data_IF_464104306617
#
_entry.id   IF_464104306617
#
_cell.length_a   1.000
_cell.length_b   1.000
_cell.length_c   1.000
_cell.angle_alpha   90.00
_cell.angle_beta   90.00
_cell.angle_gamma   90.00
#
_symmetry.space_group_name_H-M   'P 1'
#
loop_
_entity.id
_entity.type
_entity.pdbx_description
1 polymer ?
#
# COMPACT_ATOMS: atom_id res chain seq x y z
N UNK A 1 -20.95 17.84 10.21
CA UNK A 1 -20.25 19.07 10.69
C UNK A 1 -18.95 18.03 11.26
N UNK A 2 -18.85 17.02 10.66
CA UNK A 2 -17.98 16.04 11.62
C UNK A 2 -16.46 15.92 11.12
N UNK A 3 -16.17 16.43 9.59
CA UNK A 3 -15.17 16.54 8.58
C UNK A 3 -14.01 17.42 8.52
N UNK A 4 -13.95 18.24 9.20
CA UNK A 4 -12.84 19.49 9.49
C UNK A 4 -11.43 18.80 10.10
N UNK A 5 -11.51 18.46 11.16
CA UNK A 5 -10.00 17.64 11.72
C UNK A 5 -9.51 16.50 11.46
N UNK A 6 -10.45 15.91 10.11
CA UNK A 6 -9.53 14.86 8.90
C UNK A 6 -8.98 15.49 7.76
N UNK A 7 -9.90 16.78 7.52
CA UNK A 7 -9.25 17.52 6.05
C UNK A 7 -8.25 18.38 6.74
N UNK A 8 -8.27 19.04 8.10
CA UNK A 8 -6.82 19.57 8.63
C UNK A 8 -6.08 18.82 8.41
N UNK A 9 -5.87 17.75 9.16
CA UNK A 9 -5.23 16.65 9.00
C UNK A 9 -4.62 16.10 7.85
N UNK A 10 -5.39 16.16 6.55
CA UNK A 10 -5.02 15.48 5.56
C UNK A 10 -4.34 16.75 4.51
N UNK A 11 -4.95 17.64 4.43
CA UNK A 11 -4.42 19.58 4.20
C UNK A 11 -2.73 19.64 5.25
N UNK A 12 -2.69 19.28 6.03
CA UNK A 12 -1.35 19.30 6.48
C UNK A 12 -0.29 18.51 6.42
N UNK A 13 -0.94 16.84 6.30
CA UNK A 13 -0.05 15.42 5.42
C UNK A 13 0.34 16.51 3.79
N UNK A 14 -0.82 16.96 3.12
CA UNK A 14 -0.13 17.31 1.67
C UNK A 14 0.80 18.31 1.72
N UNK A 15 0.82 19.62 2.47
CA UNK A 15 1.67 20.30 2.80
C UNK A 15 2.93 19.96 3.17
N UNK A 16 3.14 18.85 3.65
CA UNK A 16 4.49 18.43 4.32
C UNK A 16 5.08 17.49 3.30
N UNK A 17 4.36 16.94 2.08
CA UNK A 17 5.05 16.53 0.81
C UNK A 17 4.88 17.70 -0.68
N UNK A 18 5.91 17.00 -1.29
CA UNK A 18 6.26 18.31 -2.14
C UNK A 18 5.15 17.52 -3.08
N UNK A 19 4.72 19.02 -4.40
CA UNK A 19 3.87 19.10 -4.68
C UNK A 19 3.33 17.66 -5.94
N UNK A 20 4.10 17.20 -6.26
CA UNK A 20 4.52 15.71 -7.28
C UNK A 20 3.91 14.77 -6.96
N UNK A 21 4.03 14.46 -5.23
CA UNK A 21 3.79 13.60 -4.72
C UNK A 21 2.19 13.46 -4.37
N UNK A 22 1.32 14.49 -4.70
CA UNK A 22 -0.09 14.99 -3.91
C UNK A 22 -0.86 13.97 -4.38
N UNK A 23 -0.74 13.04 -5.79
CA UNK A 23 -2.26 13.32 -6.14
C UNK A 23 -2.11 11.41 -5.61
N UNK A 24 -0.99 11.23 -4.73
CA UNK A 24 -1.43 9.83 -3.95
C UNK A 24 -2.13 10.09 -2.99
N UNK A 25 -2.39 10.80 -2.31
CA UNK A 25 -3.76 12.13 -1.39
C UNK A 25 -4.84 12.23 -1.67
N UNK A 26 -4.69 13.23 -3.01
CA UNK A 26 -6.02 13.85 -3.15
C UNK A 26 -6.20 12.91 -4.66
N UNK A 27 -7.99 13.02 -4.20
CA UNK A 27 -8.07 11.97 -5.71
C UNK A 27 -8.06 13.50 -6.78
N UNK A 28 -8.10 12.85 -8.02
CA UNK A 28 -8.08 13.65 -9.85
C UNK A 28 -9.47 13.32 -10.71
N UNK A 29 -9.84 13.92 -10.58
CA UNK A 29 -11.15 14.27 -11.55
C UNK A 29 -12.48 13.38 -11.10
N UNK A 30 -13.30 13.17 -11.57
CA UNK A 30 -14.60 12.51 -11.59
C UNK A 30 -14.87 10.89 -10.76
N UNK A 31 -14.48 10.49 -9.58
CA UNK A 31 -13.83 9.25 -9.13
C UNK A 31 -15.71 8.86 -8.67
N UNK A 32 -15.69 7.92 -8.66
CA UNK A 32 -16.90 7.22 -7.94
C UNK A 32 -16.09 6.80 -6.37
N UNK A 33 -16.93 6.93 -5.02
CA UNK A 33 -16.58 6.78 -3.48
C UNK A 33 -17.16 5.19 -3.23
N UNK A 34 -16.50 4.78 -2.29
CA UNK A 34 -17.14 3.60 -1.83
C UNK A 34 -16.10 3.24 -0.13
N UNK A 35 -17.52 3.14 0.98
CA UNK A 35 -16.70 2.91 1.89
C UNK A 35 -15.53 1.54 1.81
N UNK A 36 -14.20 1.53 2.62
CA UNK A 36 -13.76 0.57 2.66
C UNK A 36 -14.36 -1.17 3.35
N UNK A 37 -15.31 -0.92 4.12
CA UNK A 37 -15.92 -1.58 4.98
C UNK A 37 -16.96 -2.50 3.45
N UNK A 38 -16.85 -2.28 2.64
CA UNK A 38 -17.36 -3.08 1.47
C UNK A 38 -17.01 -3.69 0.79
N UNK A 39 -15.04 -3.95 1.02
CA UNK A 39 -14.17 -5.09 1.02
C UNK A 39 -15.39 -6.52 1.34
N UNK A 40 -16.00 -6.27 3.10
CA UNK A 40 -16.46 -7.34 3.42
C UNK A 40 -17.48 -8.34 2.52
N UNK A 41 -18.35 -7.46 1.32
CA UNK A 41 -19.26 -7.79 0.81
C UNK A 41 -19.07 -8.41 -0.03
N UNK A 42 -19.45 -9.69 -0.34
CA UNK A 42 -18.86 -10.23 -1.06
C UNK A 42 -19.44 -10.63 -2.55
N UNK A 43 -20.73 -10.18 -2.77
CA UNK A 43 -21.26 -9.74 -3.84
C UNK A 43 -20.06 -8.29 -4.81
N UNK A 44 -19.88 -7.30 -3.61
CA UNK A 44 -19.57 -6.22 -4.25
C UNK A 44 -17.75 -6.41 -4.83
N UNK A 45 -17.27 -7.48 -3.37
CA UNK A 45 -15.68 -7.84 -3.79
C UNK A 45 -15.62 -8.74 -5.18
N UNK A 46 -16.21 -9.66 -5.78
CA UNK A 46 -16.29 -10.42 -6.80
C UNK A 46 -16.38 -9.70 -7.95
N UNK A 47 -17.72 -8.57 -8.04
CA UNK A 47 -18.01 -7.74 -9.07
C UNK A 47 -16.22 -6.91 -9.08
N UNK A 48 -15.79 -6.07 -8.18
CA UNK A 48 -14.22 -5.46 -8.07
C UNK A 48 -13.37 -6.50 -8.59
N UNK A 49 -12.87 -7.70 -8.37
CA UNK A 49 -12.14 -8.94 -9.09
C UNK A 49 -12.43 -8.90 -10.34
N UNK A 50 -13.56 -9.53 -10.48
CA UNK A 50 -14.07 -9.49 -11.88
C UNK A 50 -13.55 -8.18 -13.07
N UNK A 51 -13.79 -6.87 -12.41
CA UNK A 51 -13.63 -5.40 -13.65
C UNK A 51 -11.97 -6.05 -13.48
N UNK A 52 -11.40 -6.63 -13.05
CA UNK A 52 -9.73 -6.64 -13.10
C UNK A 52 -9.31 -7.89 -14.39
N UNK A 53 -10.49 -8.64 -14.75
CA UNK A 53 -10.19 -8.77 -15.95
C UNK A 53 -10.00 -8.26 -17.63
N UNK A 54 -10.38 -6.98 -17.36
CA UNK A 54 -10.35 -6.21 -18.51
C UNK A 54 -9.26 -5.77 -18.44
N UNK A 55 -8.30 -5.44 -17.62
CA UNK A 55 -6.80 -5.49 -17.44
C UNK A 55 -5.74 -6.08 -17.75
N UNK A 56 -6.31 -7.54 -17.17
CA UNK A 56 -5.05 -8.25 -16.91
C UNK A 56 -6.15 -10.07 -17.59
N UNK A 57 -5.48 -10.49 -19.25
CA UNK A 57 -6.09 -10.99 -19.93
C UNK A 57 -6.17 -12.67 -19.09
N UNK A 58 -6.74 -12.76 -18.19
CA UNK A 58 -6.86 -13.91 -17.41
C UNK A 58 -8.06 -14.22 -16.75
N UNK A 59 -8.68 -15.51 -17.19
CA UNK A 59 -10.20 -15.76 -16.07
C UNK A 59 -9.06 -16.63 -14.51
N UNK A 60 -7.89 -16.50 -14.36
CA UNK A 60 -7.49 -16.80 -12.73
C UNK A 60 -7.67 -15.81 -11.87
N UNK A 61 -8.68 -16.28 -10.95
CA UNK A 61 -9.40 -15.40 -9.96
C UNK A 61 -8.32 -15.26 -8.93
N UNK A 62 -7.27 -15.96 -8.52
CA UNK A 62 -6.16 -16.29 -7.99
C UNK A 62 -5.42 -14.68 -7.83
N UNK A 63 -5.24 -15.34 -9.21
CA UNK A 63 -4.01 -13.98 -10.05
C UNK A 63 -5.01 -12.56 -9.97
N UNK A 64 -6.37 -12.09 -10.65
CA UNK A 64 -7.41 -11.21 -10.62
C UNK A 64 -7.46 -10.74 -8.62
N UNK A 65 -7.53 -11.49 -7.88
CA UNK A 65 -8.02 -11.12 -6.90
C UNK A 65 -6.49 -10.51 -5.88
N UNK A 66 -5.46 -11.21 -6.22
CA UNK A 66 -4.42 -11.11 -5.91
C UNK A 66 -3.89 -9.74 -6.12
N UNK A 67 -3.69 -9.42 -7.58
CA UNK A 67 -3.85 -8.05 -8.03
C UNK A 67 -4.08 -6.85 -7.72
N UNK A 68 -5.66 -7.48 -7.62
CA UNK A 68 -6.80 -6.20 -6.68
C UNK A 68 -6.18 -5.87 -5.59
N UNK A 69 -5.78 -6.76 -4.47
CA UNK A 69 -5.27 -6.67 -3.13
C UNK A 69 -3.82 -6.31 -3.32
N UNK A 70 -3.46 -6.42 -4.10
CA UNK A 70 -1.31 -5.62 -4.14
C UNK A 70 -1.98 -4.07 -4.55
N UNK A 71 -3.44 -3.51 -5.13
CA UNK A 71 -3.37 -2.52 -5.33
C UNK A 71 -4.03 -1.59 -4.09
N UNK A 72 -5.21 -2.35 -4.11
CA UNK A 72 -5.85 -1.55 -2.78
C UNK A 72 -5.25 -1.19 -1.08
N UNK A 73 -4.31 -2.37 -1.17
CA UNK A 73 -3.59 -2.46 -0.07
C UNK A 73 -2.95 -1.52 0.10
N UNK A 74 -2.45 -1.42 -1.02
CA UNK A 74 -1.34 -0.38 -1.20
C UNK A 74 -1.43 1.31 -0.90
N UNK A 75 -2.82 1.18 -1.49
CA UNK A 75 -4.01 2.68 -1.29
C UNK A 75 -5.09 2.70 -0.19
N UNK A 76 -5.25 2.03 0.08
CA UNK A 76 -6.02 1.94 1.28
C UNK A 76 -4.73 2.92 3.02
N UNK A 77 -3.64 2.18 2.66
CA UNK A 77 -2.54 2.25 3.66
C UNK A 77 -2.07 3.57 3.56
N UNK A 78 -2.09 4.31 2.37
CA UNK A 78 -1.51 5.35 2.35
C UNK A 78 -1.68 6.78 3.32
N UNK A 79 -3.01 7.10 3.74
CA UNK A 79 -3.55 8.14 4.28
C UNK A 79 -3.06 8.33 5.68
N UNK A 80 -2.91 7.06 6.34
CA UNK A 80 -2.78 7.06 7.51
C UNK A 80 -1.20 6.57 8.03
N UNK A 81 -0.45 6.06 6.98
CA UNK A 81 1.37 5.78 6.91
C UNK A 81 2.04 7.07 6.74
N UNK A 82 0.93 8.26 5.86
CA UNK A 82 1.62 9.54 5.47
C UNK A 82 1.60 10.37 6.44
N UNK A 83 0.62 10.53 7.14
CA UNK A 83 -0.10 11.49 8.12
C UNK A 83 0.91 11.03 9.37
N UNK A 84 1.08 10.11 9.38
CA UNK A 84 1.67 9.07 11.09
C UNK A 84 3.31 9.89 10.84
N UNK A 85 4.07 9.61 9.54
CA UNK A 85 5.34 10.10 9.22
C UNK A 85 5.01 11.37 9.51
N UNK A 86 4.25 12.25 8.59
CA UNK A 86 5.38 13.80 8.29
C UNK A 86 4.39 14.03 9.60
N UNK A 87 3.55 14.70 10.57
CA UNK A 87 2.60 14.78 11.43
C UNK A 87 2.83 14.57 13.17
N UNK A 88 2.98 13.36 13.21
CA UNK A 88 3.05 12.54 14.33
C UNK A 88 1.58 11.91 14.50
N UNK A 89 0.33 12.60 13.53
CA UNK A 89 -0.83 12.00 14.36
C UNK A 89 -1.35 11.32 12.98
N UNK A 90 -2.33 10.75 12.99
CA UNK A 90 -2.93 9.37 12.33
C UNK A 90 -4.12 10.20 11.27
N UNK A 91 -4.54 9.43 10.58
CA UNK A 91 -5.78 9.32 9.69
C UNK A 91 -6.15 8.24 9.80
N UNK A 92 -7.93 8.24 10.20
CA UNK A 92 -7.93 6.27 10.72
C UNK A 92 -8.24 5.38 9.62
N UNK A 93 -7.79 4.54 9.82
CA UNK A 93 -7.75 3.45 8.65
C UNK A 93 -8.66 1.95 9.10
N UNK A 94 -9.74 2.75 9.77
CA UNK A 94 -10.69 2.08 10.54
C UNK A 94 -11.63 1.92 9.12
N UNK A 95 -12.29 0.63 8.62
CA UNK A 95 -13.31 0.43 7.91
C UNK A 95 -14.09 1.03 7.50
N UNK A 96 -14.59 1.82 8.11
CA UNK A 96 -15.96 2.79 8.71
C UNK A 96 -15.58 4.19 8.08
N UNK A 97 -14.48 4.47 8.46
CA UNK A 97 -13.62 5.91 8.16
C UNK A 97 -13.06 6.06 6.76
N UNK A 98 -12.78 5.24 6.33
CA UNK A 98 -11.58 4.70 5.02
C UNK A 98 -12.62 4.88 3.83
N UNK A 99 -12.48 5.83 3.02
CA UNK A 99 -13.42 5.56 1.42
C UNK A 99 -12.16 5.38 0.00
N UNK A 100 -12.19 4.38 -0.37
CA UNK A 100 -11.39 3.95 -1.80
C UNK A 100 -12.25 5.10 -2.80
N UNK A 101 -11.16 5.79 -3.97
CA UNK A 101 -11.77 6.25 -4.73
C UNK A 101 -11.45 5.63 -5.87
N UNK A 102 -12.12 4.86 -7.03
CA UNK A 102 -11.98 4.10 -8.02
C UNK A 102 -12.73 4.53 -9.41
N UNK A 103 -12.11 4.00 -10.64
CA UNK A 103 -12.74 4.46 -12.21
C UNK A 103 -13.89 3.45 -11.90
N UNK A 104 -14.65 3.33 -12.97
CA UNK A 104 -15.54 2.43 -13.59
C UNK A 104 -15.08 0.77 -13.97
N UNK A 105 -13.68 1.09 -14.52
CA UNK A 105 -13.03 0.19 -14.61
C UNK A 105 -12.22 -1.06 -13.19
N UNK A 106 -12.43 -0.70 -12.43
CA UNK A 106 -12.46 -1.25 -11.10
C UNK A 106 -10.70 -0.72 -10.49
N UNK A 107 -10.23 0.08 -11.19
CA UNK A 107 -8.70 0.91 -10.60
C UNK A 107 -8.89 1.59 -9.47
N UNK A 108 -8.22 1.27 -8.39
CA UNK A 108 -7.92 2.28 -7.18
C UNK A 108 -7.26 3.23 -7.07
N UNK A 109 -7.35 4.26 -6.81
CA UNK A 109 -6.36 5.29 -7.05
C UNK A 109 -5.67 5.98 -5.74
N UNK A 110 -7.18 6.34 -5.04
CA UNK A 110 -6.29 7.09 -4.15
C UNK A 110 -7.75 6.37 -2.86
N UNK A 111 -7.28 7.02 -1.52
CA UNK A 111 -8.06 6.66 -0.42
C UNK A 111 -8.11 7.98 0.49
N UNK A 112 -9.87 8.10 0.95
CA UNK A 112 -9.64 9.25 2.08
C UNK A 112 -10.01 9.06 3.26
N UNK A 113 -9.60 8.96 4.66
CA UNK A 113 -10.16 9.10 5.58
C UNK A 113 -11.00 10.49 6.03
N UNK A 114 -12.25 9.81 6.58
CA UNK A 114 -13.03 10.85 7.30
C UNK A 114 -12.91 11.10 8.79
N UNK A 115 -11.69 10.35 9.28
CA UNK A 115 -11.32 10.42 10.55
C UNK A 115 -10.10 10.73 10.97
N UNK A 116 -9.87 11.43 12.22
CA UNK A 116 -8.43 11.36 12.82
C UNK A 116 -8.57 9.82 13.69
N UNK A 117 -7.38 9.13 13.66
CA UNK A 117 -7.25 8.32 14.99
C UNK A 117 -6.92 9.37 16.07
N UNK A 118 -7.41 8.54 17.21
CA UNK A 118 -7.32 8.89 18.36
C UNK A 118 -6.37 7.60 19.20
N UNK A 119 -5.41 8.12 20.09
CA UNK A 119 -5.00 7.50 20.78
C UNK A 119 -4.15 7.88 21.80
N UNK A 120 -3.46 7.39 22.70
CA UNK A 120 -2.28 7.94 23.55
C UNK A 120 -0.87 7.48 22.88
N UNK A 121 -0.54 6.74 22.18
CA UNK A 121 0.37 6.30 21.39
C UNK A 121 0.02 6.08 20.03
N UNK A 122 -0.01 7.38 18.87
CA UNK A 122 0.02 7.38 17.65
C UNK A 122 0.01 6.06 16.95
N UNK A 123 1.68 5.44 17.01
CA UNK A 123 2.13 4.30 16.33
C UNK A 123 1.23 3.01 16.55
N UNK A 124 1.19 2.61 17.91
CA UNK A 124 -0.01 1.36 18.56
C UNK A 124 -1.34 1.57 18.20
N UNK A 125 -1.67 3.08 18.23
CA UNK A 125 -3.00 3.19 17.66
C UNK A 125 -3.73 2.55 16.28
N UNK A 126 -2.83 3.20 15.22
CA UNK A 126 -2.37 2.85 13.89
C UNK A 126 -2.05 1.57 13.64
N UNK A 127 -1.36 0.75 14.01
CA UNK A 127 -1.21 -0.95 14.17
C UNK A 127 -2.47 -1.34 15.10
N UNK A 128 -3.00 -1.22 15.80
CA UNK A 128 -4.33 -1.81 16.15
C UNK A 128 -5.04 -1.31 15.14
N UNK A 129 -5.47 -0.69 14.97
CA UNK A 129 -6.53 -0.18 13.24
C UNK A 129 -6.49 -0.77 12.32
N UNK A 130 -5.37 -0.89 11.94
CA UNK A 130 -4.70 -1.63 10.73
C UNK A 130 -4.60 -2.97 11.01
N UNK A 131 -4.69 -3.41 12.11
CA UNK A 131 -4.50 -5.10 12.49
C UNK A 131 -6.02 -5.26 12.43
N UNK A 132 -7.20 -4.22 12.62
CA UNK A 132 -8.58 -5.03 12.59
C UNK A 132 -8.91 -4.95 11.21
N UNK A 133 -8.55 -3.79 10.52
CA UNK A 133 -9.04 -4.08 9.22
C UNK A 133 -8.29 -4.93 8.11
N UNK A 134 -7.34 -5.22 8.34
CA UNK A 134 -6.35 -6.40 7.85
C UNK A 134 -7.39 -7.54 7.99
N UNK A 135 -7.50 -8.00 8.88
CA UNK A 135 -8.15 -9.11 9.72
C UNK A 135 -10.02 -9.15 9.02
N UNK A 136 -10.26 -7.60 8.85
CA UNK A 136 -11.68 -8.10 7.90
C UNK A 136 -11.48 -8.60 6.54
N UNK A 137 -10.38 -7.43 5.76
CA UNK A 137 -10.14 -7.55 3.97
C UNK A 137 -9.46 -8.66 3.40
N UNK A 138 -8.29 -9.34 4.10
CA UNK A 138 -7.83 -10.34 4.08
C UNK A 138 -8.71 -11.57 3.82
N UNK A 139 -9.51 -12.24 4.57
CA UNK A 139 -10.32 -13.59 4.31
C UNK A 139 -11.24 -13.59 3.66
N UNK A 140 -12.02 -11.97 3.33
CA UNK A 140 -12.96 -11.60 2.01
C UNK A 140 -12.08 -11.81 0.50
N UNK A 141 -11.05 -11.49 0.64
CA UNK A 141 -9.82 -11.46 -0.55
C UNK A 141 -9.61 -12.88 -0.77
N UNK A 142 -9.15 -13.38 0.67
CA UNK A 142 -8.96 -14.86 -0.01
C UNK A 142 -9.72 -15.93 -0.32
N UNK A 143 -11.18 -15.47 0.23
CA UNK A 143 -12.58 -16.45 -0.49
C UNK A 143 -12.64 -15.87 -2.04
N UNK A 144 -12.66 -14.82 -2.14
CA UNK A 144 -13.14 -14.34 -3.45
C UNK A 144 -11.86 -14.88 -4.72
N UNK A 145 -10.68 -14.96 -4.65
CA UNK A 145 -10.02 -15.66 -5.27
C UNK A 145 -9.52 -16.83 -4.95
N UNK A 146 -9.96 -17.59 -3.97
CA UNK A 146 -9.74 -19.08 -3.57
C UNK A 146 -8.08 -19.53 -3.67
N UNK A 147 -7.45 -18.30 -2.60
CA UNK A 147 -6.52 -18.32 -2.04
C UNK A 147 -5.96 -18.19 -0.46
N UNK A 148 -4.87 -18.63 0.02
CA UNK A 148 -4.51 -18.45 0.88
C UNK A 148 -4.63 -17.15 1.53
N UNK A 149 -4.84 -17.12 2.88
CA UNK A 149 -4.38 -15.60 3.23
C UNK A 149 -2.68 -15.26 3.71
N UNK A 150 -1.95 -16.28 4.03
CA UNK A 150 -0.99 -15.47 4.52
C UNK A 150 -0.20 -14.94 3.13
N UNK A 151 -0.14 -15.56 1.85
CA UNK A 151 0.49 -14.54 0.53
C UNK A 151 -0.02 -13.02 1.04
N UNK A 152 -1.49 -12.73 1.25
CA UNK A 152 -2.14 -11.90 1.62
C UNK A 152 -1.73 -10.90 2.84
N UNK A 153 -1.55 -11.56 3.60
CA UNK A 153 -1.01 -10.41 4.90
C UNK A 153 0.86 -10.10 4.55
N UNK A 154 1.67 -11.06 3.80
CA UNK A 154 2.66 -10.68 3.12
C UNK A 154 2.29 -9.22 1.91
N UNK A 155 1.82 -9.14 1.14
CA UNK A 155 1.42 -8.69 0.45
C UNK A 155 1.44 -7.14 1.29
N UNK A 156 0.45 -6.82 2.25
CA UNK A 156 0.25 -5.98 2.85
C UNK A 156 1.58 -5.62 4.01
N UNK A 157 2.42 -6.01 4.50
CA UNK A 157 3.74 -5.83 4.89
C UNK A 157 4.25 -4.80 3.57
N UNK A 158 4.74 -5.23 2.57
CA UNK A 158 5.37 -5.21 1.54
C UNK A 158 4.77 -3.69 0.89
N UNK A 159 3.31 -3.51 1.25
CA UNK A 159 2.57 -2.54 0.76
C UNK A 159 3.04 -1.12 1.63
N UNK A 160 3.07 -1.93 3.18
CA UNK A 160 3.26 -0.69 4.38
C UNK A 160 4.08 -0.03 4.29
N UNK A 161 5.62 -1.01 4.05
CA UNK A 161 6.78 -0.99 3.66
C UNK A 161 7.25 0.08 2.80
N UNK A 162 6.82 -0.26 1.57
CA UNK A 162 6.20 0.55 0.32
C UNK A 162 6.05 1.80 0.23
N UNK A 163 5.07 2.14 1.26
CA UNK A 163 4.26 3.57 1.36
C UNK A 163 5.01 4.46 2.79
N UNK A 164 5.77 3.56 2.94
CA UNK A 164 6.19 4.84 3.97
C UNK A 164 7.62 4.81 3.77
N UNK A 165 8.29 3.81 3.26
CA UNK A 165 9.45 4.33 2.43
C UNK A 165 9.27 5.28 1.04
N UNK A 166 8.45 5.83 0.25
CA UNK A 166 7.76 6.43 -0.38
C UNK A 166 7.75 8.03 0.23
N UNK A 167 6.73 7.75 1.44
CA UNK A 167 7.02 8.99 1.94
C UNK A 167 8.05 9.72 2.53
N UNK A 168 8.97 8.53 3.21
CA UNK A 168 10.58 9.00 3.62
C UNK A 168 11.34 9.70 2.73
N UNK A 169 11.08 8.99 1.46
CA UNK A 169 11.98 9.37 0.70
C UNK A 169 11.81 11.19 0.07
N UNK A 170 10.00 10.89 0.30
CA UNK A 170 9.76 12.44 -0.50
C UNK A 170 10.14 13.65 0.74
N UNK A 171 10.63 13.38 2.28
CA UNK A 171 11.05 14.26 2.59
C UNK A 171 12.46 13.87 3.53
N UNK A 172 12.93 13.25 2.57
CA UNK A 172 14.41 12.64 3.03
C UNK A 172 14.47 12.00 4.49
N UNK A 173 13.74 11.06 5.01
CA UNK A 173 12.96 10.57 6.42
C UNK A 173 13.32 9.00 5.70
N UNK A 174 14.07 8.42 5.00
CA UNK A 174 14.37 7.23 4.85
C UNK A 174 14.57 5.94 6.01
N UNK A 175 15.42 6.53 6.36
CA UNK A 175 15.97 5.84 8.00
C UNK A 175 14.75 5.65 8.71
N UNK A 176 13.65 7.09 9.26
CA UNK A 176 12.81 7.06 9.86
C UNK A 176 11.91 6.14 9.47
N UNK A 177 11.35 6.44 8.17
CA UNK A 177 10.72 5.78 8.13
C UNK A 177 10.52 4.08 7.56
N UNK A 178 11.61 3.44 7.78
CA UNK A 178 12.17 1.89 7.87
C UNK A 178 11.84 1.62 9.05
N UNK A 179 12.37 2.60 9.81
CA UNK A 179 12.15 2.01 11.28
C UNK A 179 10.75 1.96 11.95
N UNK A 180 9.91 3.28 11.41
CA UNK A 180 8.25 3.41 11.69
C UNK A 180 7.77 2.18 10.61
N UNK A 181 8.13 1.94 9.92
CA UNK A 181 7.37 0.31 9.02
C UNK A 181 7.61 -0.94 9.58
N UNK A 182 9.06 -1.18 10.59
CA UNK A 182 9.39 -2.20 11.18
C UNK A 182 8.52 -2.22 12.76
N UNK A 183 8.27 -1.18 13.48
CA UNK A 183 7.48 -0.84 14.27
C UNK A 183 6.07 -1.34 14.51
N UNK A 184 5.33 -0.57 13.66
CA UNK A 184 4.19 -0.86 12.99
C UNK A 184 3.77 -2.16 12.58
N UNK A 185 5.11 -2.71 11.88
CA UNK A 185 4.59 -4.57 11.33
C UNK A 185 4.49 -4.94 12.47
N UNK A 186 5.79 -4.82 13.83
CA UNK A 186 6.11 -5.73 14.57
C UNK A 186 4.57 -5.81 15.76
N UNK A 187 4.17 -4.16 16.07
CA UNK A 187 2.92 -4.33 16.85
C UNK A 187 1.61 -4.72 16.26
N UNK A 188 1.32 -4.89 14.64
CA UNK A 188 0.89 -5.36 13.87
C UNK A 188 0.33 -7.28 14.48
N UNK A 189 1.89 -7.87 14.47
CA UNK A 189 2.29 -8.76 14.72
C UNK A 189 1.69 -10.14 14.11
N UNK A 190 1.40 -11.42 14.11
CA UNK A 190 1.37 -12.45 13.68
C UNK A 190 -0.24 -12.26 13.05
N UNK A 191 -0.41 -12.67 11.63
CA UNK A 191 0.50 -13.46 10.69
C UNK A 191 1.31 -12.54 10.01
N UNK A 192 1.51 -11.29 10.03
CA UNK A 192 2.31 -10.25 9.52
C UNK A 192 4.20 -10.49 9.19
N UNK A 193 4.54 -11.08 8.00
CA UNK A 193 5.72 -10.71 8.39
C UNK A 193 6.46 -9.83 8.44
N UNK A 194 7.75 -9.38 8.72
CA UNK A 194 8.76 -8.71 8.63
C UNK A 194 8.79 -7.86 7.78
N UNK A 195 9.00 -6.65 7.19
CA UNK A 195 9.62 -5.78 6.06
C UNK A 195 11.06 -5.98 5.83
N UNK A 196 11.27 -6.01 4.98
CA UNK A 196 12.89 -5.76 4.53
C UNK A 196 13.14 -5.64 3.67
N UNK A 197 14.12 -4.57 4.00
CA UNK A 197 14.88 -3.36 2.38
C UNK A 197 16.23 -3.72 2.11
N UNK A 198 16.49 -3.40 1.01
CA UNK A 198 17.87 -3.84 0.74
C UNK A 198 18.68 -2.11 -0.16
N UNK A 199 20.09 -2.05 0.31
CA UNK A 199 20.59 -0.85 0.22
C UNK A 199 21.15 -1.01 -1.71
N UNK A 200 21.36 0.12 -2.43
CA UNK A 200 21.85 -0.48 -3.41
C UNK A 200 22.57 1.26 -4.05
N UNK A 201 23.82 0.92 -4.08
CA UNK A 201 24.67 1.79 -4.39
C UNK A 201 24.14 2.57 -6.31
N UNK A 202 24.00 3.65 -6.48
CA UNK A 202 23.89 4.07 -7.66
C UNK A 202 24.70 4.03 -8.22
N UNK A 203 24.86 4.08 -9.93
CA UNK A 203 26.19 4.06 -10.47
C UNK A 203 26.53 5.32 -10.31
N UNK A 204 27.88 5.43 -11.02
CA UNK A 204 28.74 7.27 -11.62
C UNK A 204 27.77 6.84 -12.72
N UNK A 205 27.85 8.61 -13.21
CA UNK A 205 28.60 10.13 -12.11
C UNK A 205 27.32 9.99 -10.76
N UNK A 206 26.44 9.59 -10.47
CA UNK A 206 25.68 9.74 -9.68
C UNK A 206 26.55 8.83 -8.47
N UNK A 207 26.16 9.12 -6.85
CA UNK A 207 26.68 8.90 -6.04
C UNK A 207 25.39 8.46 -4.44
N UNK A 208 25.93 7.99 -3.54
CA UNK A 208 24.87 7.33 -2.42
C UNK A 208 24.27 6.13 -3.16
N UNK A 209 23.23 5.71 -2.14
CA UNK A 209 22.43 4.26 -2.04
C UNK A 209 21.15 4.86 -2.24
N UNK A 210 20.35 3.76 -2.77
CA UNK A 210 18.63 3.99 -2.64
C UNK A 210 18.39 2.56 -2.02
N UNK A 211 17.56 3.01 -0.90
CA UNK A 211 17.02 1.58 -0.57
C UNK A 211 15.37 1.59 -0.77
N UNK A 212 15.54 0.49 -1.08
CA UNK A 212 14.16 -0.44 -1.47
C UNK A 212 13.53 -1.36 -0.57
N UNK A 213 12.47 -1.76 -1.12
CA UNK A 213 11.49 -3.03 -0.37
C UNK A 213 11.96 -4.02 -1.03
N UNK A 214 12.45 -5.27 -0.70
CA UNK A 214 12.64 -6.32 -0.77
C UNK A 214 11.99 -7.51 -0.44
N UNK A 215 10.88 -7.18 -1.31
CA UNK A 215 9.55 -8.28 -1.28
C UNK A 215 9.03 -9.46 -0.99
N UNK A 216 8.77 -9.57 0.52
CA UNK A 216 8.09 -10.73 0.70
C UNK A 216 6.88 -11.79 -0.14
N UNK A 217 6.10 -10.67 -0.58
CA UNK A 217 5.44 -11.24 -1.34
C UNK A 217 5.23 -11.47 -3.09
N UNK A 218 4.10 -12.03 -3.37
CA UNK A 218 4.56 -12.52 -4.91
C UNK A 218 3.10 -11.86 -5.61
N UNK A 219 3.29 -10.66 -6.24
CA UNK A 219 1.58 -9.95 -6.76
C UNK A 219 1.21 -10.61 -8.07
N UNK A 220 1.99 -11.86 -8.45
CA UNK A 220 1.31 -12.81 -9.49
C UNK A 220 1.11 -11.78 -11.17
N UNK A 221 1.69 -10.83 -10.80
CA UNK A 221 1.64 -9.92 -12.15
C UNK A 221 2.21 -10.54 -13.29
N UNK A 222 3.60 -10.96 -13.03
CA UNK A 222 4.20 -11.60 -14.25
C UNK A 222 3.44 -13.44 -15.28
N UNK A 223 2.37 -13.92 -14.61
CA UNK A 223 1.65 -14.63 -15.09
C UNK A 223 1.03 -14.03 -16.03
N UNK A 224 0.76 -13.24 -16.10
CA UNK A 224 -0.45 -12.24 -17.25
C UNK A 224 0.70 -11.56 -18.59
N UNK A 225 0.23 -12.04 -19.78
CA UNK A 225 0.67 -12.10 -21.12
C UNK A 225 1.55 -10.34 -21.09
N UNK A 226 2.56 -10.50 -21.48
CA UNK A 226 2.95 -9.17 -21.77
C UNK A 226 3.84 -8.50 -20.61
N UNK A 227 3.78 -9.02 -19.29
CA UNK A 227 4.20 -8.29 -17.64
C UNK A 227 5.59 -9.03 -17.70
N UNK A 228 6.23 -8.39 -17.13
CA UNK A 228 7.43 -8.34 -16.75
C UNK A 228 7.56 -8.53 -15.41
N UNK A 229 8.37 -9.29 -14.57
CA UNK A 229 8.76 -9.61 -13.43
C UNK A 229 9.41 -7.92 -13.00
N UNK A 230 8.68 -7.46 -11.90
CA UNK A 230 9.37 -5.77 -11.05
C UNK A 230 10.45 -6.25 -10.69
N UNK A 231 11.15 -5.01 -10.47
CA UNK A 231 12.99 -5.27 -10.00
C UNK A 231 12.63 -5.96 -8.47
N UNK A 232 11.73 -5.57 -7.71
CA UNK A 232 11.71 -5.88 -6.75
C UNK A 232 10.81 -7.91 -6.36
N UNK A 233 10.76 -8.13 -7.33
CA UNK A 233 9.86 -9.79 -7.29
C UNK A 233 10.52 -10.84 -6.65
N UNK A 234 10.07 -11.55 -5.80
CA UNK A 234 10.88 -12.83 -5.30
C UNK A 234 11.24 -13.66 -6.10
N UNK A 235 10.50 -13.74 -7.50
CA UNK A 235 10.85 -14.70 -8.66
C UNK A 235 11.57 -14.30 -9.28
N UNK A 236 12.42 -13.60 -9.01
CA UNK A 236 13.64 -13.08 -9.52
C UNK A 236 14.87 -13.94 -9.10
N UNK A 237 15.73 -13.90 -9.70
CA UNK A 237 17.30 -14.71 -9.17
C UNK A 237 17.70 -13.55 -8.55
N UNK A 238 18.61 -13.43 -7.15
CA UNK A 238 19.32 -12.35 -6.86
C UNK A 238 20.14 -11.83 -7.83
N UNK A 239 20.75 -12.58 -8.61
CA UNK A 239 21.42 -11.63 -9.94
C UNK A 239 20.64 -10.43 -10.45
N UNK A 240 19.53 -11.38 -11.04
CA UNK A 240 18.86 -10.63 -11.88
C UNK A 240 18.32 -8.94 -11.31
N UNK A 241 17.63 -9.61 -10.32
CA UNK A 241 17.30 -8.47 -8.78
C UNK A 241 17.80 -7.33 -8.83
N UNK A 242 19.64 -7.51 -8.37
CA UNK A 242 20.16 -6.93 -8.01
C UNK A 242 20.79 -5.97 -9.29
N UNK A 243 20.72 -6.49 -10.51
CA UNK A 243 20.98 -6.11 -11.86
C UNK A 243 19.78 -4.92 -12.12
N UNK A 244 18.23 -5.18 -12.13
CA UNK A 244 16.81 -4.20 -11.76
C UNK A 244 17.30 -3.41 -10.83
N UNK A 245 17.21 -3.35 -9.76
CA UNK A 245 17.27 -2.38 -8.51
C UNK A 245 18.60 -1.15 -8.98
N UNK A 246 19.51 -1.91 -9.50
CA UNK A 246 20.72 -0.84 -9.91
C UNK A 246 20.59 0.34 -11.11
N UNK A 247 19.54 -0.57 -12.16
CA UNK A 247 19.01 0.23 -13.14
C UNK A 247 18.04 1.02 -12.22
N UNK A 248 16.54 0.45 -11.37
CA UNK A 248 16.21 1.59 -11.03
C UNK A 248 16.55 2.81 -9.92
N UNK A 249 17.65 2.62 -9.26
CA UNK A 249 18.58 3.51 -8.78
C UNK A 249 18.84 4.58 -9.19
N UNK A 250 19.57 4.34 -10.81
CA UNK A 250 19.92 5.32 -11.51
C UNK A 250 18.68 6.22 -12.24
N UNK A 251 17.44 6.19 -11.94
CA UNK A 251 16.04 6.62 -12.03
C UNK A 251 15.61 7.50 -11.33
N UNK A 252 16.06 7.14 -10.00
CA UNK A 252 15.71 7.85 -8.79
C UNK A 252 16.67 9.03 -8.11
#
# INVERSE_FOLDING_TARGET
MESTAAEELLAATVVALPSDEHGYLLPAGEQLSVPFVKVADPGWLDTQVGLQAQRWPTVDRRVLATLWWYSVSQVFLTPALAALLVTGRALSPKPSDVHLHWLSDGRVFTARSTAVLEGPDPVASVAAALRASLKMAIPAVARTGDTRELPLWAIATDSLANRLLWVGRACDEVDRATLLAARVVDLIGSPMPAPRFVDIDRRPPRTGQVRFVRRASCCLVYLEPGEAKCASCPRLTPANRTALLRTAADFR
#
